data_IF_356551214046
#
_entry.id   IF_356551214046
#
_cell.length_a   1.000
_cell.length_b   1.000
_cell.length_c   1.000
_cell.angle_alpha   90.00
_cell.angle_beta   90.00
_cell.angle_gamma   90.00
#
_symmetry.space_group_name_H-M   'P 1'
#
loop_
_entity.id
_entity.type
_entity.pdbx_description
1 polymer ?
#
# COMPACT_ATOMS: atom_id res chain seq x y z
N UNK A 1 -0.26 -15.42 59.68
CA UNK A 1 -1.11 -13.78 59.67
C UNK A 1 -1.18 -14.00 58.27
N UNK A 2 -2.25 -14.50 57.44
CA UNK A 2 -3.02 -13.56 56.89
C UNK A 2 -2.97 -12.23 56.61
N UNK A 3 -2.63 -11.72 55.14
CA UNK A 3 -3.82 -11.87 53.98
C UNK A 3 -3.08 -11.20 52.64
N UNK A 4 -3.03 -11.68 51.63
CA UNK A 4 -4.65 -11.19 50.59
C UNK A 4 -4.34 -9.87 50.00
N UNK A 5 -4.10 -10.70 48.44
CA UNK A 5 -4.42 -10.37 47.07
C UNK A 5 -4.42 -8.20 46.96
N UNK A 6 -4.03 -7.59 45.77
CA UNK A 6 -5.22 -7.27 44.52
C UNK A 6 -4.02 -7.30 43.32
N UNK A 7 -4.63 -7.97 42.31
CA UNK A 7 -4.93 -7.88 40.84
C UNK A 7 -4.93 -6.18 40.89
N UNK A 8 -3.93 -6.20 39.47
CA UNK A 8 -4.77 -5.05 38.45
C UNK A 8 -3.51 -4.92 37.08
N UNK A 9 -4.03 -6.10 35.95
CA UNK A 9 -4.02 -5.68 34.55
C UNK A 9 -3.72 -4.57 34.07
N UNK A 10 -2.80 -3.98 33.37
CA UNK A 10 -2.59 -3.34 32.18
C UNK A 10 -1.93 -4.52 31.07
N UNK A 11 -2.63 -5.05 29.86
CA UNK A 11 -2.40 -5.65 28.85
C UNK A 11 -1.23 -4.55 28.00
N UNK A 12 -0.14 -4.71 28.04
CA UNK A 12 0.91 -4.20 26.98
C UNK A 12 0.61 -4.96 25.75
N UNK A 13 0.03 -4.19 25.16
CA UNK A 13 -0.07 -4.72 23.74
C UNK A 13 1.32 -4.64 23.24
N UNK A 14 1.93 -5.97 23.05
CA UNK A 14 3.34 -6.33 22.15
C UNK A 14 2.78 -5.54 21.15
N UNK A 15 3.47 -4.50 20.32
CA UNK A 15 3.77 -4.58 19.04
C UNK A 15 4.13 -5.63 18.50
N UNK A 16 3.75 -6.62 17.67
CA UNK A 16 4.27 -7.84 16.83
C UNK A 16 5.00 -7.11 15.67
N UNK A 17 6.24 -6.41 15.68
CA UNK A 17 7.25 -6.32 14.90
C UNK A 17 7.68 -7.81 14.50
N UNK A 18 8.06 -7.81 13.62
CA UNK A 18 8.40 -9.14 12.68
C UNK A 18 10.48 -9.26 12.99
N UNK A 19 10.67 -9.85 14.16
CA UNK A 19 12.07 -9.89 14.02
C UNK A 19 12.81 -10.53 13.02
N UNK A 20 13.59 -10.15 12.09
CA UNK A 20 14.28 -11.24 11.18
C UNK A 20 15.58 -11.00 12.36
N UNK A 21 15.70 -12.61 12.67
CA UNK A 21 17.16 -13.38 13.46
C UNK A 21 18.33 -14.04 12.10
N UNK A 22 19.08 -13.73 11.98
CA UNK A 22 20.29 -14.32 11.38
C UNK A 22 21.30 -15.00 12.74
N UNK A 23 21.74 -15.99 12.98
CA UNK A 23 22.97 -16.91 12.84
C UNK A 23 24.03 -16.12 12.69
N UNK A 24 25.01 -15.73 13.71
CA UNK A 24 26.17 -15.03 13.18
C UNK A 24 27.63 -15.84 13.58
N UNK A 25 27.11 -17.43 14.12
CA UNK A 25 28.27 -18.29 14.28
C UNK A 25 27.12 -19.58 14.74
N UNK A 26 28.63 -20.49 14.58
CA UNK A 26 27.66 -21.63 14.65
C UNK A 26 27.40 -22.23 16.15
N UNK A 27 27.79 -21.33 16.81
CA UNK A 27 26.87 -21.52 18.06
C UNK A 27 25.89 -21.63 18.64
N UNK A 28 24.87 -22.16 19.43
CA UNK A 28 23.63 -22.04 19.20
C UNK A 28 22.85 -20.94 20.00
N UNK A 29 24.04 -19.81 20.52
CA UNK A 29 23.17 -19.10 21.45
C UNK A 29 23.27 -17.46 21.10
N UNK A 30 23.79 -17.30 19.55
CA UNK A 30 24.00 -16.41 19.45
C UNK A 30 23.51 -15.59 17.93
N UNK A 31 21.85 -14.94 18.08
CA UNK A 31 21.09 -14.30 17.16
C UNK A 31 21.81 -13.19 16.95
N UNK A 32 21.92 -12.33 15.93
CA UNK A 32 21.66 -11.13 15.60
C UNK A 32 20.30 -10.86 15.18
N UNK A 33 19.10 -10.38 15.76
CA UNK A 33 18.28 -9.59 15.29
C UNK A 33 18.02 -8.20 15.24
N UNK A 34 17.81 -7.99 13.43
CA UNK A 34 17.80 -6.50 12.90
C UNK A 34 16.04 -6.38 13.58
N UNK A 35 16.08 -5.23 14.02
CA UNK A 35 14.90 -4.87 14.41
C UNK A 35 15.02 -3.99 12.69
N UNK A 36 14.58 -4.30 11.69
CA UNK A 36 13.95 -3.69 10.56
C UNK A 36 13.50 -2.28 10.87
N UNK A 37 13.83 -1.46 11.49
CA UNK A 37 13.31 -0.29 11.58
C UNK A 37 13.43 0.09 9.55
N UNK A 38 12.83 -0.40 8.68
CA UNK A 38 12.37 -0.67 7.82
C UNK A 38 11.16 0.34 7.90
N UNK A 39 11.51 1.51 7.82
CA UNK A 39 10.67 3.12 7.20
C UNK A 39 10.10 2.16 5.83
N UNK A 40 9.23 1.28 6.47
CA UNK A 40 8.43 1.08 5.05
C UNK A 40 7.30 2.23 5.26
N UNK A 41 7.18 3.03 4.21
CA UNK A 41 6.64 3.82 3.75
C UNK A 41 5.23 3.14 3.55
N UNK A 42 4.48 3.14 5.04
CA UNK A 42 3.05 2.64 4.77
C UNK A 42 2.34 3.48 3.53
N UNK A 43 2.58 2.89 2.33
CA UNK A 43 2.00 3.74 1.08
C UNK A 43 0.70 3.34 0.78
N UNK A 44 -0.07 4.99 1.55
CA UNK A 44 -1.48 4.83 1.41
C UNK A 44 -1.82 5.08 0.23
N UNK A 45 -2.21 3.85 -0.40
CA UNK A 45 -3.22 3.10 -1.84
C UNK A 45 -4.40 3.89 -1.46
N UNK A 46 -5.08 4.50 -0.73
CA UNK A 46 -6.32 4.93 -0.33
C UNK A 46 -7.07 3.68 -0.12
N UNK A 47 -8.45 3.69 -0.44
CA UNK A 47 -9.25 2.77 0.17
C UNK A 47 -9.12 1.12 -0.20
N UNK A 48 -9.15 0.06 0.44
CA UNK A 48 -9.51 -1.75 0.30
C UNK A 48 -9.90 -1.92 -0.60
N UNK A 49 -9.55 -2.67 -2.04
CA UNK A 49 -10.24 -3.01 -2.93
C UNK A 49 -11.30 -4.56 -2.67
N UNK A 50 -11.83 -4.51 -3.57
CA UNK A 50 -12.90 -5.24 -3.07
C UNK A 50 -12.87 -6.31 -4.24
N UNK A 51 -12.46 -7.82 -4.01
CA UNK A 51 -12.28 -8.99 -4.72
C UNK A 51 -13.38 -9.87 -4.74
N UNK A 52 -14.79 -9.71 -4.93
CA UNK A 52 -15.93 -9.78 -5.61
C UNK A 52 -16.52 -10.25 -7.11
N UNK A 53 -17.21 -11.78 -7.14
CA UNK A 53 -17.64 -11.92 -8.69
C UNK A 53 -17.55 -13.45 -8.44
N UNK A 54 -17.20 -14.12 -10.03
CA UNK A 54 -16.97 -15.05 -10.30
C UNK A 54 -15.55 -15.31 -10.53
N UNK A 55 -14.80 -16.71 -10.12
CA UNK A 55 -13.34 -17.03 -10.15
C UNK A 55 -12.65 -15.57 -11.50
N UNK A 56 -13.09 -15.85 -12.81
CA UNK A 56 -12.63 -15.14 -13.57
C UNK A 56 -12.75 -13.33 -13.12
N UNK A 57 -13.43 -13.56 -12.53
CA UNK A 57 -13.20 -11.88 -12.18
C UNK A 57 -12.68 -11.97 -11.28
N UNK A 58 -12.74 -12.63 -10.23
CA UNK A 58 -11.80 -12.16 -9.11
C UNK A 58 -10.56 -12.62 -9.37
N UNK A 59 -9.59 -13.68 -10.65
CA UNK A 59 -8.50 -12.97 -10.78
C UNK A 59 -7.66 -12.04 -11.64
N UNK A 60 -9.06 -11.11 -12.11
CA UNK A 60 -8.72 -10.27 -12.93
C UNK A 60 -8.61 -9.35 -12.29
N UNK A 61 -9.65 -8.81 -11.11
CA UNK A 61 -9.36 -7.97 -9.86
C UNK A 61 -8.29 -8.10 -8.82
N UNK A 62 -7.44 -9.17 -8.53
CA UNK A 62 -6.49 -9.90 -7.92
C UNK A 62 -4.55 -9.78 -8.95
N UNK A 63 -4.81 -9.37 -10.38
CA UNK A 63 -3.71 -9.29 -11.41
C UNK A 63 -3.63 -7.48 -11.42
N UNK A 64 -4.94 -7.01 -11.08
CA UNK A 64 -4.61 -5.94 -10.78
C UNK A 64 -4.10 -5.19 -9.77
N UNK A 65 -4.42 -5.58 -8.50
CA UNK A 65 -3.95 -5.54 -7.56
C UNK A 65 -2.62 -5.65 -7.51
N UNK A 66 -1.95 -6.79 -7.83
CA UNK A 66 -0.47 -7.16 -8.19
C UNK A 66 0.17 -5.95 -9.02
N UNK A 67 -0.51 -5.72 -10.32
CA UNK A 67 0.46 -4.81 -11.17
C UNK A 67 0.41 -3.30 -10.49
N UNK A 68 -0.47 -3.18 -9.65
CA UNK A 68 -0.72 -1.74 -8.63
C UNK A 68 0.33 -1.64 -7.70
N UNK A 69 0.50 -3.39 -6.95
CA UNK A 69 2.07 -3.15 -6.04
C UNK A 69 2.86 -2.82 -6.54
N UNK A 70 3.74 -3.25 -7.93
CA UNK A 70 4.67 -3.21 -8.58
C UNK A 70 5.02 -1.61 -9.30
N UNK A 71 3.81 -1.20 -9.52
CA UNK A 71 3.81 0.22 -9.97
C UNK A 71 4.10 1.20 -8.83
N UNK A 72 3.88 0.94 -7.78
CA UNK A 72 4.55 1.56 -6.92
C UNK A 72 5.74 1.69 -6.14
N UNK A 73 6.29 0.16 -5.83
CA UNK A 73 7.54 -0.58 -5.24
C UNK A 73 8.47 0.22 -7.26
N UNK A 74 8.43 -0.35 -8.16
CA UNK A 74 9.13 0.01 -9.43
C UNK A 74 9.34 1.70 -9.55
N UNK A 75 8.11 2.32 -9.66
CA UNK A 75 7.89 3.40 -10.13
C UNK A 75 7.79 4.63 -9.28
N UNK A 76 6.46 4.83 -8.33
CA UNK A 76 5.87 5.77 -7.39
C UNK A 76 6.83 6.14 -6.23
N UNK A 77 7.56 4.92 -6.09
CA UNK A 77 8.20 5.34 -4.52
C UNK A 77 9.82 5.45 -4.72
N UNK A 78 10.36 4.67 -6.16
CA UNK A 78 11.67 4.53 -6.57
C UNK A 78 12.17 6.05 -7.57
N UNK A 79 11.18 6.39 -8.08
CA UNK A 79 11.75 7.53 -8.94
C UNK A 79 11.19 9.18 -8.59
N UNK A 80 12.50 10.34 -7.96
CA UNK A 80 12.15 11.33 -7.65
C UNK A 80 10.79 12.21 -8.32
N UNK A 81 10.63 12.56 -9.19
CA UNK A 81 9.81 13.01 -10.37
C UNK A 81 8.10 12.70 -9.55
N UNK A 82 7.80 11.68 -8.97
CA UNK A 82 6.73 11.23 -8.14
C UNK A 82 6.55 11.66 -6.84
N UNK A 83 7.53 12.09 -6.44
CA UNK A 83 7.66 13.03 -4.96
C UNK A 83 6.31 13.96 -4.55
N UNK A 84 6.11 14.51 -5.13
CA UNK A 84 4.74 15.51 -5.07
C UNK A 84 3.50 15.32 -5.78
N UNK A 85 3.40 13.84 -5.39
CA UNK A 85 2.11 12.74 -6.19
C UNK A 85 1.99 12.05 -5.41
N UNK A 86 2.74 11.45 -4.90
CA UNK A 86 2.95 10.34 -3.69
C UNK A 86 1.67 10.21 -2.55
N UNK A 87 1.18 11.45 -2.46
CA UNK A 87 0.11 11.24 -1.03
C UNK A 87 -1.51 11.68 -1.83
N UNK A 88 -1.19 11.82 -3.52
CA UNK A 88 -2.43 11.80 -4.14
C UNK A 88 -2.52 10.50 -4.84
N UNK A 89 -1.50 9.80 -5.17
CA UNK A 89 -1.51 8.41 -5.79
C UNK A 89 -2.40 7.29 -4.93
N UNK A 90 -3.86 7.45 -4.76
CA UNK A 90 -4.97 6.31 -4.44
C UNK A 90 -5.49 5.73 -4.57
N UNK A 91 -6.47 5.25 -4.44
CA UNK A 91 -8.20 4.31 -4.89
C UNK A 91 -8.84 4.80 -3.86
N UNK A 92 -9.62 5.78 -4.18
CA UNK A 92 -10.92 6.49 -3.34
C UNK A 92 -12.18 5.31 -3.20
N UNK A 93 -12.08 4.50 -4.32
CA UNK A 93 -13.28 3.49 -4.41
C UNK A 93 -12.80 2.56 -4.11
N UNK A 94 -13.40 1.50 -3.33
CA UNK A 94 -13.15 -0.30 -3.10
C UNK A 94 -13.54 -0.74 -4.67
N UNK A 95 -13.78 -0.36 -5.36
CA UNK A 95 -14.09 -0.94 -6.51
C UNK A 95 -13.13 -0.84 -8.18
N UNK A 96 -12.49 0.40 -7.56
CA UNK A 96 -11.24 0.71 -8.84
C UNK A 96 -10.43 -0.38 -9.17
N UNK A 97 -10.03 -1.14 -8.47
CA UNK A 97 -9.46 -2.42 -9.53
C UNK A 97 -10.66 -3.44 -10.34
N UNK A 98 -11.71 -3.44 -9.74
CA UNK A 98 -12.33 -4.26 -11.11
C UNK A 98 -12.58 -2.99 -12.04
N UNK A 99 -12.81 -1.80 -12.20
CA UNK A 99 -13.02 -1.19 -13.21
C UNK A 99 -11.91 -0.96 -14.00
N UNK A 100 -10.88 -1.12 -13.43
CA UNK A 100 -9.50 -0.93 -13.89
C UNK A 100 -9.43 -2.41 -14.70
N UNK A 101 -10.11 -3.45 -14.25
CA UNK A 101 -10.02 -4.84 -14.89
C UNK A 101 -11.05 -5.27 -16.04
N UNK A 102 -12.01 -4.27 -16.08
CA UNK A 102 -12.57 -3.99 -17.38
C UNK A 102 -12.51 -2.46 -17.86
N UNK A 103 -11.18 -2.14 -18.06
CA UNK A 103 -10.92 -0.81 -19.26
C UNK A 103 -11.59 0.72 -18.94
N UNK A 104 -11.78 0.46 -17.38
CA UNK A 104 -12.45 1.94 -17.32
C UNK A 104 -11.05 2.74 -17.24
N UNK A 105 -10.27 2.85 -17.19
CA UNK A 105 -8.90 3.69 -16.93
C UNK A 105 -9.00 4.37 -18.37
N UNK A 106 -9.10 3.56 -19.61
CA UNK A 106 -9.69 4.35 -21.05
C UNK A 106 -10.87 4.56 -21.16
N UNK A 107 -11.79 3.72 -20.80
CA UNK A 107 -12.96 4.31 -21.36
C UNK A 107 -13.96 6.06 -20.49
N UNK A 108 -13.41 5.85 -19.49
CA UNK A 108 -13.58 6.78 -18.18
C UNK A 108 -12.80 6.74 -17.35
N UNK A 109 -11.82 7.51 -18.47
CA UNK A 109 -10.23 8.17 -17.96
C UNK A 109 -10.53 9.47 -17.03
N UNK A 110 -11.08 10.09 -16.78
CA UNK A 110 -11.26 11.65 -15.93
C UNK A 110 -11.88 11.25 -14.89
N UNK A 111 -13.14 9.93 -14.63
CA UNK A 111 -13.12 9.70 -13.18
C UNK A 111 -12.28 8.63 -12.88
N UNK A 112 -11.87 8.16 -13.33
CA UNK A 112 -10.78 7.00 -12.53
C UNK A 112 -9.51 7.67 -12.54
N UNK A 113 -8.88 8.82 -13.15
CA UNK A 113 -7.84 9.36 -12.75
C UNK A 113 -8.31 10.47 -11.15
N UNK A 114 -9.52 10.82 -11.04
CA UNK A 114 -9.80 11.24 -9.99
C UNK A 114 -10.26 10.81 -8.66
N UNK A 115 -10.63 8.99 -9.16
CA UNK A 115 -10.83 8.03 -8.39
C UNK A 115 -9.86 7.01 -8.17
N UNK A 116 -9.16 6.92 -8.96
CA UNK A 116 -8.82 5.76 -9.53
C UNK A 116 -6.95 5.45 -9.74
N UNK A 117 -6.66 6.61 -9.52
CA UNK A 117 -4.94 6.97 -9.93
C UNK A 117 -4.25 5.92 -9.59
N UNK A 118 -4.50 4.95 -8.33
CA UNK A 118 -2.89 4.23 -8.21
C UNK A 118 -3.27 3.07 -8.97
N UNK A 119 -4.72 2.57 -9.12
CA UNK A 119 -5.06 0.67 -10.07
C UNK A 119 -4.84 1.67 -11.65
N UNK A 120 -5.12 2.91 -11.91
CA UNK A 120 -4.86 2.98 -13.37
C UNK A 120 -3.49 3.37 -13.55
N UNK A 121 -2.73 3.20 -12.79
CA UNK A 121 -1.04 4.00 -12.95
C UNK A 121 -1.05 5.37 -13.25
N UNK A 122 -1.80 6.35 -12.67
CA UNK A 122 -1.97 7.75 -13.32
C UNK A 122 -1.56 8.78 -12.31
N UNK A 123 -0.99 8.37 -11.42
CA UNK A 123 -0.55 9.08 -10.12
C UNK A 123 0.42 10.53 -10.57
N UNK A 124 1.24 10.23 -11.88
CA UNK A 124 1.36 12.03 -12.65
C UNK A 124 0.34 12.75 -13.07
N UNK A 125 -0.64 11.95 -12.93
CA UNK A 125 -1.83 13.06 -13.68
C UNK A 125 -2.97 13.07 -12.02
N UNK A 126 -2.78 12.36 -11.27
CA UNK A 126 -3.56 12.45 -10.28
C UNK A 126 -3.66 14.35 -9.64
N UNK A 127 -1.95 14.85 -10.08
CA UNK A 127 -1.91 16.64 -9.41
C UNK A 127 -2.75 17.71 -10.73
N UNK A 128 -3.18 17.21 -11.95
CA UNK A 128 -3.16 18.04 -13.18
C UNK A 128 -4.08 18.63 -12.73
N UNK A 129 -4.69 19.62 -11.88
CA UNK A 129 -5.36 20.82 -12.22
C UNK A 129 -4.28 21.58 -13.52
N UNK A 130 -3.56 21.07 -14.09
CA UNK A 130 -2.80 22.07 -15.06
C UNK A 130 -3.87 22.33 -16.46
N UNK A 131 -4.59 23.53 -15.96
CA UNK A 131 -4.49 24.28 -17.23
C UNK A 131 -3.41 25.05 -17.28
N UNK A 132 -3.23 24.23 -18.80
CA UNK A 132 -2.01 25.14 -19.62
C UNK A 132 -0.52 25.93 -19.10
N UNK A 133 0.17 25.18 -18.47
CA UNK A 133 1.53 26.11 -18.17
C UNK A 133 2.65 25.45 -19.47
N UNK A 134 2.22 25.20 -20.28
CA UNK A 134 3.27 26.12 -21.32
C UNK A 134 2.96 27.28 -21.56
N UNK A 135 3.15 28.13 -21.21
CA UNK A 135 3.40 29.20 -21.56
C UNK A 135 4.93 29.52 -22.25
N UNK A 136 5.58 30.30 -23.36
CA UNK A 136 6.48 30.58 -23.83
C UNK A 136 7.79 30.97 -23.19
#
# INVERSE_FOLDING_TARGET
MLSIFLLLSLFGVANASSSHCIATDSSTDSYVCTETSEYNPHVDSGVPQRISGSAAEQQRITDVMGKMHEYFVDEVLSRPEYAHVRNKCKNNHDLCAFWTSVGECETNRNFMQDNCAAACRLCLLASTNFVQDISY
#
